data_IF_564169944419
#
_entry.id   IF_564169944419
#
_cell.length_a   1.000
_cell.length_b   1.000
_cell.length_c   1.000
_cell.angle_alpha   90.00
_cell.angle_beta   90.00
_cell.angle_gamma   90.00
#
_symmetry.space_group_name_H-M   'P 1'
#
loop_
_entity.id
_entity.type
_entity.pdbx_description
1 polymer ?
#
# COMPACT_ATOMS: atom_id res chain seq x y z
N UNK A 1 29.13 55.09 -8.27
CA UNK A 1 28.79 53.44 -9.10
C UNK A 1 29.70 52.47 -8.74
N UNK A 2 29.33 51.64 -8.15
CA UNK A 2 30.03 50.22 -7.93
C UNK A 2 28.97 48.78 -8.84
N UNK A 3 29.43 48.47 -9.85
CA UNK A 3 28.89 46.94 -10.48
C UNK A 3 29.35 46.19 -9.78
N UNK A 4 28.45 45.49 -9.11
CA UNK A 4 28.20 44.00 -8.65
C UNK A 4 28.54 43.04 -9.90
N UNK A 5 29.77 42.10 -9.96
CA UNK A 5 29.86 40.83 -10.87
C UNK A 5 28.92 39.82 -10.13
N UNK A 6 28.21 39.05 -11.06
CA UNK A 6 27.57 38.50 -10.94
C UNK A 6 28.54 36.86 -10.87
N UNK A 7 28.36 36.00 -10.01
CA UNK A 7 29.04 34.98 -10.19
C UNK A 7 27.97 33.70 -11.16
N UNK A 8 28.53 33.27 -11.50
CA UNK A 8 27.74 32.24 -12.15
C UNK A 8 28.84 31.20 -11.71
N UNK A 9 28.37 29.83 -10.85
CA UNK A 9 28.77 28.69 -10.36
C UNK A 9 28.68 27.84 -11.46
N UNK A 10 29.15 27.35 -12.70
CA UNK A 10 28.82 25.93 -13.22
C UNK A 10 29.04 25.14 -12.39
N UNK A 11 27.76 24.17 -12.61
CA UNK A 11 27.98 23.02 -11.66
C UNK A 11 28.24 22.15 -12.75
N UNK A 12 29.80 21.22 -12.26
CA UNK A 12 30.17 20.26 -13.04
C UNK A 12 29.19 19.09 -13.20
N UNK A 13 28.43 18.09 -13.93
CA UNK A 13 27.67 17.39 -13.91
C UNK A 13 28.82 15.92 -13.44
N UNK A 14 28.05 15.58 -12.61
CA UNK A 14 28.48 14.18 -12.09
C UNK A 14 28.13 13.27 -13.51
N UNK A 15 28.79 11.96 -13.21
CA UNK A 15 28.63 10.84 -14.99
C UNK A 15 27.19 10.13 -14.85
N UNK A 16 26.30 10.08 -15.96
CA UNK A 16 25.04 9.46 -15.41
C UNK A 16 25.65 7.92 -15.54
N UNK A 17 25.24 7.67 -13.93
CA UNK A 17 24.93 6.45 -13.51
C UNK A 17 24.11 5.10 -14.71
N UNK A 18 24.70 4.37 -14.75
CA UNK A 18 24.11 3.60 -16.01
C UNK A 18 22.84 3.12 -15.80
N UNK A 19 21.42 2.80 -16.80
CA UNK A 19 20.36 3.14 -17.32
C UNK A 19 19.93 1.59 -16.56
N UNK A 20 19.11 1.76 -15.19
CA UNK A 20 18.06 0.51 -14.69
C UNK A 20 17.65 0.21 -15.53
N UNK A 21 16.70 -1.28 -15.78
CA UNK A 21 15.45 -1.53 -16.05
C UNK A 21 14.35 -0.67 -15.98
N UNK A 22 14.24 0.05 -15.13
CA UNK A 22 13.19 0.71 -14.35
C UNK A 22 12.36 1.87 -15.18
N UNK A 23 11.53 1.63 -15.45
CA UNK A 23 10.72 2.70 -16.30
C UNK A 23 10.99 4.09 -16.43
N UNK A 24 11.77 4.97 -17.42
CA UNK A 24 11.67 5.69 -17.74
C UNK A 24 11.97 7.67 -17.18
N UNK A 25 12.15 7.09 -15.40
CA UNK A 25 11.72 8.32 -14.87
C UNK A 25 12.73 8.87 -14.49
N UNK A 26 13.93 9.12 -14.76
CA UNK A 26 15.40 9.40 -13.97
C UNK A 26 15.81 9.28 -12.45
N UNK A 27 14.71 8.09 -11.66
CA UNK A 27 14.88 8.68 -10.30
C UNK A 27 15.78 7.20 -10.32
N UNK A 28 16.69 7.18 -9.43
CA UNK A 28 17.62 6.64 -9.52
C UNK A 28 17.14 4.79 -8.39
N UNK A 29 18.20 4.13 -8.38
CA UNK A 29 17.43 2.95 -7.06
C UNK A 29 16.90 3.28 -5.94
N UNK A 30 16.29 2.06 -5.00
CA UNK A 30 15.92 2.24 -4.32
C UNK A 30 16.96 2.40 -2.87
N UNK A 31 16.93 3.09 -1.72
CA UNK A 31 18.07 3.01 -0.77
C UNK A 31 17.60 1.97 -0.10
N UNK A 32 19.08 1.68 0.58
CA UNK A 32 18.76 0.35 1.73
C UNK A 32 17.40 0.89 3.23
N UNK A 33 15.91 -0.33 2.87
CA UNK A 33 15.01 -0.26 3.73
C UNK A 33 16.19 0.36 5.15
N UNK A 34 14.67 0.92 5.50
CA UNK A 34 14.96 1.31 7.41
C UNK A 34 13.50 1.07 8.21
N UNK A 35 13.87 0.34 9.24
CA UNK A 35 12.66 0.65 10.43
C UNK A 35 12.07 2.20 9.92
N UNK A 36 10.89 1.85 10.29
CA UNK A 36 10.06 3.21 10.61
C UNK A 36 10.21 3.02 12.39
N UNK A 37 10.93 3.78 12.68
CA UNK A 37 11.00 4.27 14.31
C UNK A 37 9.82 4.40 14.66
N UNK A 38 8.96 3.95 15.87
CA UNK A 38 7.81 4.27 16.07
C UNK A 38 6.80 3.46 15.80
N UNK A 39 6.56 3.17 14.79
CA UNK A 39 5.39 1.64 14.09
C UNK A 39 5.53 0.77 14.50
N UNK A 40 6.99 0.37 15.09
CA UNK A 40 7.46 -1.14 14.84
C UNK A 40 7.46 -1.53 16.63
N UNK A 41 6.59 -2.67 16.76
CA UNK A 41 6.18 -2.80 18.64
C UNK A 41 7.36 -4.58 18.26
N UNK A 42 6.71 -5.30 19.32
CA UNK A 42 7.47 -6.50 19.50
C UNK A 42 6.29 -7.64 18.99
N UNK A 43 5.05 -7.08 18.38
CA UNK A 43 3.90 -7.89 17.28
C UNK A 43 3.60 -6.87 16.26
N UNK A 44 3.28 -8.31 15.41
CA UNK A 44 3.33 -8.11 13.94
C UNK A 44 2.05 -6.49 13.75
N UNK A 45 2.95 -5.36 12.47
CA UNK A 45 2.43 -4.19 11.81
C UNK A 45 2.67 -4.36 10.86
N UNK A 46 0.99 -4.64 9.78
CA UNK A 46 1.16 -4.76 8.98
C UNK A 46 0.30 -4.02 7.66
N UNK A 47 0.58 -3.86 6.72
CA UNK A 47 -0.52 -3.41 5.52
C UNK A 47 -0.16 -1.96 5.79
N UNK A 48 0.56 -1.00 6.12
CA UNK A 48 0.74 -0.06 6.02
C UNK A 48 0.84 0.91 4.92
N UNK A 49 -0.42 1.81 5.39
CA UNK A 49 -0.89 2.92 4.02
C UNK A 49 -0.68 4.23 4.61
N UNK A 50 0.17 5.11 3.80
CA UNK A 50 0.91 6.32 4.55
C UNK A 50 -0.40 7.83 3.08
N UNK A 51 -0.27 8.34 4.29
CA UNK A 51 -0.93 9.93 3.21
C UNK A 51 0.35 10.27 2.23
N UNK A 52 -0.40 10.73 1.22
CA UNK A 52 0.36 11.58 0.01
C UNK A 52 1.96 12.40 0.94
N UNK A 53 1.83 13.09 1.68
CA UNK A 53 2.33 13.56 2.55
C UNK A 53 3.70 12.65 3.23
N UNK A 54 3.08 11.83 3.40
CA UNK A 54 4.07 10.75 4.45
C UNK A 54 4.20 11.63 5.90
N UNK A 55 2.76 12.19 6.35
CA UNK A 55 2.84 12.77 7.55
C UNK A 55 2.00 12.23 8.62
N UNK A 56 0.72 11.59 8.02
CA UNK A 56 0.08 10.41 8.42
C UNK A 56 0.02 9.08 7.87
N UNK A 57 0.05 7.84 8.84
CA UNK A 57 -0.07 6.50 8.31
C UNK A 57 -0.91 5.48 8.79
N UNK A 58 -1.83 4.97 8.50
CA UNK A 58 -2.74 3.98 8.70
C UNK A 58 -2.18 2.74 8.72
N UNK A 59 -2.28 1.40 9.67
CA UNK A 59 -1.50 0.26 9.54
C UNK A 59 -2.48 -0.77 10.21
N UNK A 60 -2.57 -2.23 9.84
CA UNK A 60 -3.51 -2.76 11.01
C UNK A 60 -2.17 -3.22 12.34
N UNK A 61 -2.73 -4.30 12.99
CA UNK A 61 -2.28 -4.16 14.19
C UNK A 61 -3.01 -5.39 15.07
N UNK A 62 -2.02 -6.47 15.66
CA UNK A 62 -2.87 -7.57 16.37
C UNK A 62 -3.22 -7.18 17.51
N UNK A 63 -4.60 -6.71 17.87
CA UNK A 63 -4.44 -6.10 19.23
C UNK A 63 -4.65 -7.13 20.37
N UNK A 64 -3.85 -7.14 21.50
CA UNK A 64 -3.78 -8.14 22.47
C UNK A 64 -5.05 -8.11 23.18
N UNK A 65 -5.82 -6.60 23.10
CA UNK A 65 -6.56 -6.81 24.32
C UNK A 65 -8.23 -7.08 23.72
N UNK A 66 -8.15 -7.43 22.74
CA UNK A 66 -9.00 -8.43 21.58
C UNK A 66 -9.08 -10.07 20.84
N UNK A 67 -8.24 -10.80 21.60
CA UNK A 67 -8.17 -12.06 21.11
C UNK A 67 -6.94 -12.16 19.96
N UNK A 68 -6.07 -10.75 19.56
CA UNK A 68 -5.52 -10.61 18.78
C UNK A 68 -5.69 -10.55 17.28
N UNK A 69 -7.16 -9.82 17.49
CA UNK A 69 -7.70 -9.62 16.58
C UNK A 69 -6.57 -8.61 15.81
N UNK A 70 -6.91 -7.90 14.30
CA UNK A 70 -6.52 -6.97 13.90
C UNK A 70 -7.45 -5.64 13.92
N UNK A 71 -6.76 -4.75 14.17
CA UNK A 71 -7.67 -3.24 14.01
C UNK A 71 -6.55 -2.36 13.48
N UNK A 72 -7.47 -1.27 12.83
CA UNK A 72 -6.67 0.04 12.23
C UNK A 72 -5.83 0.69 13.52
N UNK A 73 -4.68 1.30 13.34
CA UNK A 73 -4.24 2.03 14.14
C UNK A 73 -4.26 3.41 13.04
N UNK A 74 -3.81 4.40 13.58
CA UNK A 74 -3.02 5.67 12.63
C UNK A 74 -1.91 6.47 14.02
N UNK A 75 -0.85 6.80 12.98
CA UNK A 75 0.52 7.41 13.76
C UNK A 75 0.40 8.60 12.94
N UNK A 76 1.04 10.00 13.38
CA UNK A 76 0.92 11.30 12.98
C UNK A 76 3.13 11.58 12.99
N UNK A 77 3.41 12.45 12.12
CA UNK A 77 4.28 13.55 12.47
C UNK A 77 4.41 14.59 12.08
N UNK A 78 5.04 15.55 12.73
CA UNK A 78 4.62 17.28 11.59
C UNK A 78 5.74 17.44 10.53
N UNK A 79 6.43 16.54 10.72
CA UNK A 79 7.39 16.84 8.91
C UNK A 79 7.91 15.54 8.60
N UNK A 80 8.60 15.20 7.78
CA UNK A 80 9.21 14.06 6.99
C UNK A 80 10.17 13.66 8.59
N UNK A 81 11.20 14.33 8.96
CA UNK A 81 12.25 14.11 9.91
C UNK A 81 12.00 13.79 11.14
N UNK A 82 10.21 14.27 10.89
CA UNK A 82 10.14 14.05 12.62
C UNK A 82 9.89 12.65 12.94
N UNK A 83 10.04 12.41 14.49
CA UNK A 83 9.73 10.83 14.79
C UNK A 83 8.12 10.48 14.98
N UNK A 84 7.63 9.55 14.51
CA UNK A 84 6.17 9.22 14.40
C UNK A 84 5.50 9.41 15.96
N UNK A 85 4.56 9.97 16.14
CA UNK A 85 3.86 9.51 17.59
C UNK A 85 3.69 8.20 18.08
N UNK A 86 3.17 7.94 19.26
CA UNK A 86 2.62 6.75 19.66
C UNK A 86 1.76 6.23 18.52
N UNK A 87 1.14 4.97 18.02
CA UNK A 87 0.02 4.57 17.79
C UNK A 87 -1.79 4.67 18.26
N UNK A 88 -2.33 5.28 17.36
CA UNK A 88 -3.32 5.49 18.42
C UNK A 88 -4.61 4.55 17.48
N UNK A 89 -5.28 3.64 18.27
CA UNK A 89 -6.58 3.18 17.60
C UNK A 89 -7.72 4.14 17.20
N UNK A 90 -8.30 3.53 15.38
CA UNK A 90 -9.13 4.06 14.86
C UNK A 90 -10.42 3.71 15.70
N UNK A 91 -10.83 4.98 15.31
CA UNK A 91 -12.73 4.95 16.63
C UNK A 91 -13.92 4.21 15.93
N UNK A 92 -13.86 3.64 14.76
CA UNK A 92 -14.13 3.19 14.28
C UNK A 92 -14.32 0.93 13.87
N UNK A 93 -12.99 1.06 14.70
CA UNK A 93 -12.82 -0.65 15.05
C UNK A 93 -13.51 -1.31 15.85
N UNK A 94 -14.19 -2.42 15.21
CA UNK A 94 -15.27 -3.37 15.30
C UNK A 94 -14.85 -4.17 16.61
N UNK A 95 -15.37 -4.16 17.80
CA UNK A 95 -14.64 -5.00 18.78
C UNK A 95 -15.47 -6.45 18.63
N UNK A 96 -14.73 -7.22 18.23
CA UNK A 96 -15.06 -8.88 18.24
C UNK A 96 -14.88 -8.94 16.86
N UNK A 97 -14.31 -8.04 15.83
CA UNK A 97 -14.36 -8.78 14.22
C UNK A 97 -12.78 -7.99 14.21
N UNK A 98 -12.63 -8.59 12.79
CA UNK A 98 -10.70 -7.83 12.57
C UNK A 98 -11.34 -6.94 11.62
N UNK A 99 -10.59 -5.79 11.47
CA UNK A 99 -10.23 -4.82 10.46
C UNK A 99 -8.64 -4.92 9.80
N UNK A 100 -8.39 -4.93 8.83
CA UNK A 100 -6.98 -5.36 7.84
C UNK A 100 -6.99 -4.52 6.62
N UNK A 101 -5.95 -4.54 6.24
CA UNK A 101 -5.51 -4.06 4.65
C UNK A 101 -6.06 -2.82 4.34
N UNK A 102 -5.62 -1.65 5.41
CA UNK A 102 -5.86 -0.75 5.24
C UNK A 102 -4.95 0.21 3.42
N UNK A 103 -6.54 1.06 3.08
CA UNK A 103 -5.64 1.42 1.28
C UNK A 103 -6.08 2.83 1.65
N UNK A 104 -5.39 3.99 1.54
CA UNK A 104 -5.99 5.59 1.34
C UNK A 104 -6.38 5.66 -0.18
N UNK A 105 -7.18 6.87 -0.26
CA UNK A 105 -7.42 7.17 -1.27
C UNK A 105 -5.85 8.32 -1.65
N UNK A 106 -5.87 8.69 -2.92
CA UNK A 106 -4.79 9.42 -3.22
C UNK A 106 -4.71 10.96 -2.28
N UNK A 107 -6.21 11.38 -2.13
CA UNK A 107 -6.34 12.72 -1.07
C UNK A 107 -6.11 12.52 -0.02
N UNK A 108 -6.19 11.38 0.53
CA UNK A 108 -5.86 10.46 1.87
C UNK A 108 -7.38 10.90 2.77
N UNK A 109 -8.83 11.47 1.87
CA UNK A 109 -10.01 11.42 2.36
C UNK A 109 -11.21 10.18 2.18
N UNK A 110 -10.70 8.94 2.04
CA UNK A 110 -11.17 7.77 1.95
C UNK A 110 -10.67 6.47 2.70
N UNK A 111 -10.64 6.42 3.48
CA UNK A 111 -9.84 4.83 3.84
C UNK A 111 -11.11 3.96 3.61
N UNK A 112 -10.44 2.53 2.25
CA UNK A 112 -10.52 1.58 2.03
C UNK A 112 -10.26 0.56 3.13
N UNK A 113 -10.97 -0.93 3.53
CA UNK A 113 -10.35 -1.91 4.58
C UNK A 113 -11.44 -2.95 4.55
N UNK A 114 -10.28 -4.42 4.65
CA UNK A 114 -10.96 -5.33 4.70
C UNK A 114 -11.78 -5.59 5.95
N UNK A 115 -12.82 -5.92 6.56
CA UNK A 115 -13.42 -6.09 7.92
C UNK A 115 -14.48 -7.63 7.66
N UNK A 116 -14.55 -8.25 8.57
CA UNK A 116 -15.89 -9.20 8.77
C UNK A 116 -16.73 -8.99 10.07
N UNK A 117 -17.28 -7.88 10.18
CA UNK A 117 -18.09 -6.77 10.97
C UNK A 117 -19.67 -7.11 10.74
N UNK A 118 -19.42 -7.43 9.69
CA UNK A 118 -21.16 -8.06 9.12
C UNK A 118 -21.26 -9.51 9.21
N UNK A 119 -22.38 -9.69 10.06
CA UNK A 119 -22.45 -10.84 10.87
C UNK A 119 -23.25 -12.11 9.47
N UNK A 120 -23.41 -11.14 8.37
CA UNK A 120 -24.31 -12.02 7.37
C UNK A 120 -23.51 -12.47 6.10
N UNK A 121 -21.97 -12.25 6.14
CA UNK A 121 -20.94 -12.83 4.95
C UNK A 121 -19.86 -13.51 5.97
N UNK A 122 -18.89 -14.85 5.37
CA UNK A 122 -18.30 -15.62 6.12
C UNK A 122 -16.85 -15.12 5.33
N UNK A 123 -16.75 -14.29 5.54
CA UNK A 123 -15.12 -13.85 5.00
C UNK A 123 -15.20 -12.22 5.58
N UNK A 124 -14.03 -11.68 4.93
CA UNK A 124 -13.75 -10.63 4.89
C UNK A 124 -14.15 -9.39 3.34
N UNK A 125 -14.79 -8.17 3.95
CA UNK A 125 -15.84 -7.76 2.63
C UNK A 125 -14.42 -6.48 2.94
N UNK A 126 -14.74 -5.80 1.88
CA UNK A 126 -14.31 -4.14 1.58
C UNK A 126 -15.19 -3.21 2.11
N UNK A 127 -14.72 -2.79 2.92
CA UNK A 127 -15.33 -1.48 3.88
C UNK A 127 -15.03 -0.05 3.21
N UNK A 128 -15.59 0.75 3.67
CA UNK A 128 -14.83 2.52 3.10
C UNK A 128 -15.45 3.19 4.14
N UNK A 129 -14.68 4.19 4.85
CA UNK A 129 -14.68 5.07 5.46
C UNK A 129 -14.21 6.85 5.39
N UNK A 130 -14.88 7.50 5.50
CA UNK A 130 -14.99 8.90 4.78
C UNK A 130 -14.32 10.29 5.64
N UNK A 131 -13.19 11.29 5.47
CA UNK A 131 -13.30 12.43 6.62
C UNK A 131 -13.14 13.71 5.74
N UNK A 132 -13.95 14.68 6.05
CA UNK A 132 -14.13 16.05 5.46
C UNK A 132 -12.40 16.43 4.74
N UNK A 133 -11.72 16.34 5.87
CA UNK A 133 -9.86 16.47 5.59
C UNK A 133 -8.94 15.78 6.48
N UNK A 134 -7.51 15.84 5.84
CA UNK A 134 -6.23 14.64 6.59
C UNK A 134 -6.77 15.58 8.06
N UNK A 135 -6.34 14.81 8.74
CA UNK A 135 -6.54 14.99 10.10
C UNK A 135 -7.77 15.20 10.75
N UNK A 136 -8.61 15.42 10.66
CA UNK A 136 -10.11 15.46 10.99
C UNK A 136 -10.61 13.89 11.07
N UNK A 137 -11.69 13.70 12.23
CA UNK A 137 -11.98 12.58 12.59
C UNK A 137 -13.28 11.45 11.37
N UNK A 138 -13.07 10.46 11.60
CA UNK A 138 -13.20 9.52 10.36
C UNK A 138 -14.80 9.56 10.56
N UNK A 139 -15.77 9.41 9.34
CA UNK A 139 -17.54 8.64 9.46
C UNK A 139 -17.44 7.81 9.71
N UNK A 140 -18.56 7.45 9.74
CA UNK A 140 -19.18 5.72 9.60
C UNK A 140 -18.60 5.26 8.79
N UNK A 141 -17.74 3.79 8.96
CA UNK A 141 -17.69 2.90 7.68
C UNK A 141 -19.25 1.98 7.40
N UNK A 142 -18.70 2.31 5.73
CA UNK A 142 -19.88 1.56 5.12
C UNK A 142 -19.31 0.47 4.15
N UNK A 143 -20.21 -0.75 4.08
CA UNK A 143 -19.63 -1.82 3.28
C UNK A 143 -20.10 -1.31 2.27
N UNK A 144 -18.63 -1.92 0.99
CA UNK A 144 -19.10 -2.12 -0.59
C UNK A 144 -20.01 -3.37 -1.22
N UNK A 145 -20.94 -2.83 -0.94
CA UNK A 145 -21.67 -4.17 -1.04
C UNK A 145 -21.65 -4.92 -2.15
N UNK A 146 -21.58 -4.48 -3.60
CA UNK A 146 -21.18 -4.57 -4.74
C UNK A 146 -19.83 -5.34 -4.91
N UNK A 147 -19.16 -6.12 -4.03
CA UNK A 147 -17.80 -6.07 -3.74
C UNK A 147 -18.15 -7.79 -2.78
N UNK A 148 -19.11 -7.51 -2.36
CA UNK A 148 -19.29 -9.24 -1.76
C UNK A 148 -18.95 -10.27 -2.03
N UNK A 149 -18.04 -11.02 -2.01
CA UNK A 149 -18.42 -12.50 -2.48
C UNK A 149 -18.60 -13.40 -0.98
N UNK A 150 -19.57 -14.10 -0.80
CA UNK A 150 -19.97 -14.10 0.36
C UNK A 150 -19.59 -15.37 1.28
N UNK A 151 -18.85 -15.70 0.49
CA UNK A 151 -17.56 -16.86 1.88
C UNK A 151 -16.28 -16.82 1.11
N UNK A 152 -16.00 -15.95 0.64
CA UNK A 152 -14.44 -15.42 0.47
C UNK A 152 -14.10 -14.29 0.74
N UNK A 153 -12.25 -13.82 0.73
CA UNK A 153 -12.02 -12.98 1.61
C UNK A 153 -11.56 -12.15 0.52
N UNK A 154 -12.37 -10.66 0.58
CA UNK A 154 -11.68 -9.75 -0.25
C UNK A 154 -11.06 -8.73 0.27
N UNK A 155 -9.76 -8.40 -0.14
CA UNK A 155 -8.88 -7.70 0.78
C UNK A 155 -7.77 -6.49 -0.03
N UNK A 156 -7.29 -5.84 0.66
CA UNK A 156 -6.36 -4.93 -0.40
C UNK A 156 -6.99 -4.28 -1.07
N UNK A 157 -8.01 -3.79 -1.07
CA UNK A 157 -8.66 -2.38 -2.24
C UNK A 157 -7.99 -1.61 -2.37
N UNK A 158 -7.19 -1.16 -3.67
CA UNK A 158 -6.49 -0.33 -3.78
C UNK A 158 -7.20 0.55 -4.91
N UNK A 159 -7.94 1.83 -4.54
CA UNK A 159 -8.28 2.93 -5.71
C UNK A 159 -7.40 3.33 -6.68
N UNK A 160 -8.23 3.65 -7.26
CA UNK A 160 -7.47 4.80 -8.63
C UNK A 160 -8.26 5.42 -9.49
N UNK A 161 -7.99 6.49 -10.57
CA UNK A 161 -8.60 7.54 -11.10
C UNK A 161 -9.87 6.74 -11.47
N UNK A 162 -11.03 7.27 -11.63
CA UNK A 162 -12.31 6.96 -12.42
C UNK A 162 -13.18 6.43 -11.79
N UNK A 163 -13.14 5.60 -10.50
CA UNK A 163 -13.47 4.78 -9.64
C UNK A 163 -12.83 3.33 -9.93
N UNK A 164 -11.95 3.32 -10.57
CA UNK A 164 -11.05 2.23 -11.21
C UNK A 164 -10.28 1.48 -9.48
N UNK A 165 -10.38 0.27 -9.50
CA UNK A 165 -9.09 -0.47 -8.23
C UNK A 165 -8.69 -1.67 -8.70
N UNK A 166 -7.51 -1.98 -8.42
CA UNK A 166 -7.15 -3.21 -8.28
C UNK A 166 -7.44 -3.99 -6.46
N UNK A 167 -7.94 -5.39 -6.63
CA UNK A 167 -8.39 -5.74 -5.26
C UNK A 167 -7.67 -7.30 -5.13
N UNK A 168 -7.41 -7.83 -4.25
CA UNK A 168 -7.43 -9.64 -4.15
C UNK A 168 -8.61 -9.95 -3.65
N UNK A 169 -8.81 -11.06 -4.24
CA UNK A 169 -10.46 -11.88 -3.77
C UNK A 169 -10.29 -13.59 -4.06
N UNK A 170 -10.32 -14.07 -3.16
CA UNK A 170 -10.42 -15.47 -3.22
C UNK A 170 -11.43 -16.26 -3.95
N UNK A 171 -12.80 -15.37 -5.01
CA UNK A 171 -13.82 -16.18 -5.91
C UNK A 171 -13.29 -17.10 -6.42
N UNK A 172 -12.08 -16.85 -6.82
CA UNK A 172 -11.27 -17.63 -7.86
C UNK A 172 -10.70 -18.91 -7.02
N UNK A 173 -10.99 -19.78 -6.36
CA UNK A 173 -10.33 -20.36 -5.14
C UNK A 173 -8.97 -20.19 -4.89
N UNK A 174 -8.37 -19.36 -4.92
CA UNK A 174 -6.83 -18.37 -4.74
C UNK A 174 -6.62 -17.25 -4.12
N UNK A 175 -5.89 -16.57 -3.94
CA UNK A 175 -5.66 -15.11 -3.78
C UNK A 175 -5.09 -14.94 -5.25
N UNK A 176 -6.05 -13.95 -5.68
CA UNK A 176 -5.70 -13.33 -6.84
C UNK A 176 -5.97 -11.34 -7.03
N UNK A 177 -5.22 -11.29 -7.81
CA UNK A 177 -5.94 -9.90 -8.18
C UNK A 177 -6.84 -9.81 -9.12
N UNK A 178 -7.70 -8.74 -8.95
CA UNK A 178 -9.21 -8.45 -9.80
C UNK A 178 -8.99 -6.91 -10.08
N UNK A 179 -9.25 -6.61 -10.70
CA UNK A 179 -9.80 -4.99 -11.43
C UNK A 179 -11.16 -4.80 -11.72
N UNK A 180 -11.76 -3.91 -11.74
CA UNK A 180 -12.92 -3.13 -11.77
C UNK A 180 -13.00 -1.55 -11.63
N UNK A 181 -14.59 -1.51 -11.94
CA UNK A 181 -14.63 0.12 -11.37
C UNK A 181 -15.70 0.14 -10.36
N UNK A 182 -15.88 0.58 -9.32
CA UNK A 182 -17.09 0.86 -8.48
C UNK A 182 -18.79 1.37 -9.19
N UNK A 183 -19.67 0.80 -8.58
CA UNK A 183 -20.59 0.99 -10.00
C UNK A 183 -20.90 0.40 -11.00
N UNK A 184 -19.87 -0.67 -11.83
CA UNK A 184 -19.84 -1.27 -12.83
C UNK A 184 -20.20 -2.55 -12.95
N UNK A 185 -20.80 -3.38 -11.52
CA UNK A 185 -20.53 -4.54 -11.64
C UNK A 185 -19.62 -5.43 -10.71
N UNK A 186 -18.88 -6.68 -10.99
CA UNK A 186 -18.39 -7.65 -10.31
C UNK A 186 -16.60 -7.09 -10.88
N UNK A 187 -15.96 -7.13 -9.99
CA UNK A 187 -14.86 -7.43 -10.73
C UNK A 187 -13.91 -8.61 -11.26
N UNK A 188 -13.18 -8.40 -12.23
CA UNK A 188 -12.58 -9.74 -13.02
C UNK A 188 -11.07 -9.68 -12.77
N UNK A 189 -11.18 -11.10 -12.57
CA UNK A 189 -9.28 -11.57 -12.02
C UNK A 189 -8.62 -11.57 -13.45
N UNK A 190 -7.44 -10.55 -12.87
CA UNK A 190 -6.60 -9.78 -13.78
C UNK A 190 -5.45 -11.14 -14.24
N UNK A 191 -5.22 -11.91 -15.57
CA UNK A 191 -4.92 -13.23 -15.49
C UNK A 191 -3.00 -12.87 -15.64
N UNK A 192 -2.86 -11.56 -16.19
CA UNK A 192 -1.48 -10.98 -16.28
C UNK A 192 -0.66 -10.84 -14.77
N UNK A 193 -1.55 -10.56 -13.90
CA UNK A 193 -0.66 -10.37 -12.41
C UNK A 193 -0.90 -11.19 -11.43
N UNK A 194 -1.99 -12.31 -11.71
CA UNK A 194 -2.10 -13.58 -11.01
C UNK A 194 -1.34 -14.60 -11.44
N UNK A 195 -1.17 -15.20 -10.54
CA UNK A 195 -0.41 -17.13 -10.94
C UNK A 195 -0.78 -17.74 -10.40
N UNK A 196 -0.14 -18.96 -10.35
CA UNK A 196 -0.91 -20.47 -9.51
C UNK A 196 -0.07 -20.07 -7.72
N UNK A 197 0.44 -19.10 -7.34
CA UNK A 197 0.94 -19.02 -5.85
C UNK A 197 -0.25 -17.83 -5.37
N UNK A 198 -0.16 -17.42 -4.29
CA UNK A 198 -1.24 -16.68 -3.71
C UNK A 198 -0.46 -15.04 -4.12
N UNK A 199 -1.00 -14.50 -4.55
CA UNK A 199 -1.31 -12.78 -4.57
C UNK A 199 -1.47 -12.24 -3.03
N UNK A 200 -0.82 -10.71 -2.84
CA UNK A 200 -1.75 -9.75 -1.85
C UNK A 200 -0.88 -8.78 -1.72
N UNK A 201 -1.38 -7.64 -1.03
CA UNK A 201 -0.70 -6.25 -0.70
C UNK A 201 -0.76 -5.56 -2.11
N UNK A 202 -1.79 -5.66 -2.68
CA UNK A 202 -2.07 -4.43 -4.13
C UNK A 202 -1.83 -2.87 -3.94
N UNK A 203 -1.10 -2.23 -4.84
CA UNK A 203 -1.00 -0.82 -4.68
C UNK A 203 -1.28 -0.24 -6.43
N UNK A 204 -1.70 0.55 -6.64
CA UNK A 204 -1.83 1.11 -7.56
C UNK A 204 -1.54 2.77 -8.02
N UNK A 205 -0.67 3.24 -8.91
CA UNK A 205 -0.68 4.19 -8.79
C UNK A 205 -2.35 5.19 -9.34
N UNK A 206 -2.68 6.90 -9.23
CA UNK A 206 -3.46 7.32 -9.08
C UNK A 206 -4.06 7.33 -10.87
N UNK A 207 -3.16 7.51 -11.81
CA UNK A 207 -3.56 6.97 -12.95
C UNK A 207 -3.91 5.91 -13.38
N UNK A 208 -3.65 5.03 -12.75
CA UNK A 208 -4.13 3.27 -12.92
C UNK A 208 -2.83 2.82 -13.97
N UNK A 209 -2.09 3.04 -13.90
CA UNK A 209 -1.13 3.11 -15.17
C UNK A 209 0.24 1.77 -14.40
N UNK A 210 0.92 2.12 -13.51
CA UNK A 210 1.74 1.23 -12.57
C UNK A 210 0.85 0.63 -11.01
N UNK A 211 1.17 -0.46 -10.97
CA UNK A 211 1.11 -1.68 -9.60
C UNK A 211 1.99 -2.00 -9.55
N UNK A 212 1.68 -2.28 -7.83
CA UNK A 212 2.92 -3.14 -7.43
C UNK A 212 2.13 -4.02 -6.25
N UNK A 213 2.32 -5.36 -6.02
CA UNK A 213 2.24 -5.99 -4.88
C UNK A 213 2.84 -6.93 -4.74
N UNK A 214 2.76 -8.22 -3.71
CA UNK A 214 3.28 -8.84 -3.12
C UNK A 214 2.91 -10.27 -3.63
N UNK A 215 3.97 -11.49 -3.54
CA UNK A 215 3.62 -12.62 -4.73
C UNK A 215 4.59 -13.80 -4.45
N UNK A 216 4.07 -14.82 -3.46
CA UNK A 216 4.62 -16.04 -3.52
C UNK A 216 5.39 -16.95 -4.81
N UNK A 217 5.64 -16.44 -6.01
CA UNK A 217 5.99 -17.27 -7.10
C UNK A 217 6.86 -17.25 -7.43
N UNK A 218 7.86 -16.86 -6.39
CA UNK A 218 9.52 -17.25 -6.51
C UNK A 218 9.86 -17.94 -5.03
N UNK A 219 8.59 -18.73 -4.28
CA UNK A 219 9.19 -19.72 -3.20
C UNK A 219 9.31 -18.54 -1.62
N UNK A 220 8.98 -17.22 -1.97
CA UNK A 220 9.10 -16.54 -0.77
C UNK A 220 8.06 -15.54 -1.07
N UNK A 221 7.23 -14.72 0.05
CA UNK A 221 6.59 -13.02 -0.62
C UNK A 221 7.66 -12.21 -1.16
N UNK A 222 7.71 -11.69 -2.25
CA UNK A 222 8.50 -10.53 -2.84
C UNK A 222 7.49 -9.76 -3.44
N UNK A 223 8.08 -8.78 -3.75
CA UNK A 223 7.31 -7.15 -3.87
C UNK A 223 7.79 -7.09 -6.01
N UNK A 224 6.16 -7.40 -6.75
CA UNK A 224 6.58 -7.37 -8.09
C UNK A 224 6.21 -5.70 -8.29
N UNK A 225 6.15 -5.60 -9.56
CA UNK A 225 5.80 -4.64 -10.37
C UNK A 225 5.19 -5.08 -11.95
N UNK A 226 4.36 -3.84 -12.27
CA UNK A 226 3.71 -4.32 -13.81
C UNK A 226 3.58 -2.64 -14.19
N UNK A 227 3.27 -2.42 -15.14
CA UNK A 227 3.16 -0.96 -15.80
C UNK A 227 2.12 -1.12 -16.94
N UNK A 228 1.25 -0.24 -17.74
CA UNK A 228 0.48 -0.40 -18.56
C UNK A 228 0.11 0.95 -19.11
N UNK A 229 0.24 1.13 -20.68
CA UNK A 229 0.38 2.50 -21.60
C UNK A 229 -0.66 3.72 -20.65
N UNK A 230 -1.79 2.93 -20.46
CA UNK A 230 -3.25 3.55 -20.48
C UNK A 230 -4.12 3.17 -19.43
N UNK A 231 -5.18 3.29 -18.60
CA UNK A 231 -6.12 2.72 -17.60
C UNK A 231 -6.70 2.19 -18.70
N UNK A 232 -7.18 0.91 -18.15
CA UNK A 232 -7.81 -0.34 -18.84
C UNK A 232 -6.81 -1.34 -20.00
N UNK A 233 -5.70 -0.49 -20.53
CA UNK A 233 -5.22 -1.76 -21.65
C UNK A 233 -4.42 -2.72 -20.22
N UNK A 234 -4.01 -3.89 -20.95
CA UNK A 234 -3.51 -4.82 -20.42
C UNK A 234 -2.05 -4.55 -19.89
N UNK A 235 -2.10 -5.54 -19.09
CA UNK A 235 -0.76 -5.20 -17.97
C UNK A 235 0.45 -5.70 -18.99
N UNK A 236 2.08 -5.23 -18.16
CA UNK A 236 2.93 -6.34 -18.63
C UNK A 236 2.87 -7.40 -17.67
N UNK A 237 3.59 -8.15 -18.15
CA UNK A 237 4.37 -9.04 -17.16
C UNK A 237 5.03 -8.38 -16.04
N UNK A 238 5.02 -8.72 -14.52
CA UNK A 238 4.99 -8.83 -13.35
C UNK A 238 6.70 -8.66 -13.70
N UNK A 239 7.28 -7.85 -13.02
CA UNK A 239 8.79 -8.07 -13.04
C UNK A 239 8.98 -7.88 -11.55
N UNK A 240 10.33 -8.65 -10.88
CA UNK A 240 10.35 -8.51 -9.26
C UNK A 240 11.04 -7.03 -8.99
N UNK A 241 10.92 -6.71 -7.65
CA UNK A 241 11.73 -5.18 -7.26
C UNK A 241 12.91 -5.98 -6.59
N UNK A 242 14.22 -6.17 -7.05
CA UNK A 242 15.33 -6.59 -6.69
C UNK A 242 15.94 -5.57 -5.68
N UNK A 243 15.70 -4.47 -5.25
CA UNK A 243 16.37 -3.45 -4.39
C UNK A 243 16.14 -3.66 -3.15
N UNK A 244 14.99 -4.79 -2.44
CA UNK A 244 14.57 -4.68 -1.26
C UNK A 244 14.94 -6.74 -0.79
N UNK A 245 15.85 -7.31 -1.88
CA UNK A 245 16.10 -8.67 -1.90
C UNK A 245 17.18 -8.59 -0.89
N UNK A 246 17.93 -7.89 -0.69
CA UNK A 246 19.17 -7.84 0.81
C UNK A 246 18.78 -7.93 1.70
N UNK A 247 17.57 -7.18 2.19
CA UNK A 247 16.66 -7.27 3.30
C UNK A 247 16.93 -8.95 4.15
N UNK A 248 16.53 -9.50 3.28
CA UNK A 248 15.77 -10.63 3.68
C UNK A 248 14.74 -10.69 4.04
N UNK A 249 14.10 -12.13 4.38
CA UNK A 249 12.36 -12.25 4.76
C UNK A 249 11.65 -11.94 4.12
N UNK A 250 10.34 -12.14 4.48
CA UNK A 250 9.06 -12.08 3.65
C UNK A 250 8.98 -10.47 3.23
N UNK A 251 8.67 -10.18 1.77
CA UNK A 251 8.01 -8.35 1.62
C UNK A 251 6.96 -8.71 1.37
N UNK A 252 5.84 -7.78 1.81
CA UNK A 252 4.62 -7.42 1.68
C UNK A 252 4.25 -6.24 1.54
N UNK A 253 2.94 -5.79 1.16
CA UNK A 253 1.96 -4.04 1.30
C UNK A 253 3.08 -2.97 0.72
N UNK A 254 3.34 -3.24 -0.07
CA UNK A 254 4.06 -1.97 -1.16
C UNK A 254 3.17 -1.08 -1.35
N UNK A 255 3.65 0.54 -0.60
CA UNK A 255 2.96 1.56 -0.93
C UNK A 255 3.91 2.25 -1.63
N UNK A 256 4.02 3.31 -2.24
CA UNK A 256 4.48 4.11 -3.05
C UNK A 256 3.92 5.60 -3.00
N UNK A 257 4.91 6.92 -2.28
CA UNK A 257 4.72 8.12 -2.56
C UNK A 257 4.28 8.68 -4.06
N UNK A 258 3.16 9.76 -4.79
CA UNK A 258 2.80 9.93 -5.55
C UNK A 258 3.89 10.66 -6.38
N UNK A 259 5.05 10.97 -5.55
CA UNK A 259 6.77 11.86 -6.61
C UNK A 259 7.53 10.31 -6.54
N UNK A 260 6.72 8.78 -6.35
CA UNK A 260 7.67 7.45 -6.82
C UNK A 260 9.44 7.80 -5.65
N UNK A 261 9.41 8.77 -4.64
CA UNK A 261 10.61 9.02 -3.73
C UNK A 261 10.73 8.17 -2.27
N UNK A 262 9.36 7.95 -2.33
CA UNK A 262 9.26 7.28 -0.74
C UNK A 262 8.55 5.90 -1.49
N UNK A 263 9.12 4.52 -0.74
CA UNK A 263 8.67 3.42 -0.54
C UNK A 263 8.32 2.86 0.94
N UNK A 264 7.02 2.70 1.12
CA UNK A 264 6.68 1.76 2.13
C UNK A 264 6.01 0.24 1.93
N UNK A 265 6.88 -0.55 2.97
CA UNK A 265 6.60 -2.04 2.77
C UNK A 265 6.66 -2.89 4.11
N UNK A 266 6.16 -3.97 4.07
CA UNK A 266 6.28 -4.91 5.56
C UNK A 266 7.37 -5.90 5.34
N UNK A 267 7.72 -6.60 6.07
CA UNK A 267 8.65 -7.71 5.82
C UNK A 267 8.94 -8.43 8.01
N UNK A 268 9.05 -9.46 7.63
CA UNK A 268 9.62 -10.29 8.63
C UNK A 268 11.25 -10.21 8.74
N UNK A 269 11.77 -9.40 8.16
CA UNK A 269 13.27 -9.54 8.05
C UNK A 269 14.21 -9.66 9.49
N UNK A 270 13.02 -9.09 10.21
CA UNK A 270 13.37 -8.49 12.05
C UNK A 270 13.44 -9.54 12.68
N UNK A 271 12.25 -10.42 12.37
CA UNK A 271 11.36 -11.68 13.01
C UNK A 271 10.11 -11.24 13.49
N UNK A 272 9.69 -10.50 13.01
CA UNK A 272 8.20 -10.08 13.07
C UNK A 272 8.21 -9.21 12.13
N UNK A 273 6.64 -8.84 11.59
CA UNK A 273 6.57 -8.24 10.83
C UNK A 273 6.45 -6.35 10.93
N UNK A 274 7.10 -5.80 10.56
CA UNK A 274 7.56 -4.41 11.22
C UNK A 274 7.35 -3.64 9.65
N UNK A 275 7.20 -2.58 9.48
CA UNK A 275 6.87 -1.27 8.70
C UNK A 275 8.01 -0.88 8.32
N UNK A 276 8.68 -0.95 7.06
CA UNK A 276 10.18 -0.31 6.42
C UNK A 276 9.51 0.67 5.27
N UNK A 277 11.09 1.70 5.55
CA UNK A 277 11.03 2.79 4.25
C UNK A 277 12.38 2.72 3.34
N UNK A 278 12.05 2.96 2.53
CA UNK A 278 13.07 3.38 1.30
C UNK A 278 13.08 4.53 0.46
N UNK A 279 13.97 4.96 0.60
CA UNK A 279 14.06 6.50 -0.35
C UNK A 279 14.57 6.53 -1.66
N UNK A 280 14.49 7.06 -2.49
CA UNK A 280 15.38 7.41 -3.55
C UNK A 280 15.52 8.83 -4.08
#
# INVERSE_FOLDING_TARGET
MLACAACEATIEGAPLGGIDGSTGTGLGAWSSPMLVMGANTGIDEDDATPTASVLEMIFSYADPNDNNRKHLYAMTRSSPQDMWSAPLALPFNATGSTDQTPRLSADGLTLFFASNRDPNTNGLDVWRVTRPSVGTAWGTPEEIVELVAANDDDKWFAPCANGRYLMISQRGGGEDIYEGVLGAGAPVRVAELSSSSGETGTWISADCTLAYFASTRSNANRIYTASRPTAGAPWSAPTLVEDFLALGGDQEDPWISPDRRTFVFVSDASGSKDVYLSTR
#
